data_IF_805109861161
#
_entry.id   IF_805109861161
#
_cell.length_a   1.000
_cell.length_b   1.000
_cell.length_c   1.000
_cell.angle_alpha   90.00
_cell.angle_beta   90.00
_cell.angle_gamma   90.00
#
_symmetry.space_group_name_H-M   'P 1'
#
loop_
_entity.id
_entity.type
_entity.pdbx_description
1 polymer ?
#
# COMPACT_ATOMS: atom_id res chain seq x y z
N UNK A 1 -13.55 -2.54 11.23
CA UNK A 1 -12.35 -2.68 10.06
C UNK A 1 -13.18 -3.90 9.21
N UNK A 2 -14.07 -4.75 8.64
CA UNK A 2 -14.31 -4.93 7.79
C UNK A 2 -15.18 -4.27 6.99
N UNK A 3 -15.85 -3.00 7.63
CA UNK A 3 -16.62 -2.54 7.15
C UNK A 3 -16.40 -1.23 6.30
N UNK A 4 -15.07 -0.94 5.57
CA UNK A 4 -14.87 -0.03 4.62
C UNK A 4 -15.28 -0.87 3.17
N UNK A 5 -15.53 0.06 2.39
CA UNK A 5 -16.20 -0.45 0.69
C UNK A 5 -15.25 -0.48 0.03
N UNK A 6 -15.10 -1.68 -0.98
CA UNK A 6 -14.06 -1.89 -1.42
C UNK A 6 -13.35 -0.93 -2.49
N UNK A 7 -14.49 0.05 -2.60
CA UNK A 7 -13.58 0.71 -3.61
C UNK A 7 -12.43 1.92 -2.69
N UNK A 8 -12.78 2.16 -1.39
CA UNK A 8 -11.62 2.41 -0.52
C UNK A 8 -10.27 1.69 -0.50
N UNK A 9 -10.65 0.59 0.07
CA UNK A 9 -9.82 -0.49 -0.27
C UNK A 9 -8.82 -0.13 -1.23
N UNK A 10 -9.39 -0.35 -2.38
CA UNK A 10 -8.33 0.22 -3.91
C UNK A 10 -8.09 1.47 -3.88
N UNK A 11 -8.69 2.27 -3.50
CA UNK A 11 -8.52 3.64 -3.56
C UNK A 11 -6.77 3.64 -2.51
N UNK A 12 -6.88 3.50 -1.40
CA UNK A 12 -5.72 3.48 -0.55
C UNK A 12 -4.43 2.32 -0.85
N UNK A 13 -4.86 1.39 -1.43
CA UNK A 13 -3.46 0.55 -1.90
C UNK A 13 -3.24 1.53 -3.13
N UNK A 14 -4.24 2.11 -3.89
CA UNK A 14 -3.28 2.62 -4.91
C UNK A 14 -2.31 3.87 -4.76
N UNK A 15 -2.60 4.30 -3.94
CA UNK A 15 -1.93 5.51 -3.36
C UNK A 15 -0.58 5.09 -2.69
N UNK A 16 -0.75 4.21 -1.93
CA UNK A 16 0.24 4.07 -1.10
C UNK A 16 1.25 3.49 -2.27
N UNK A 17 1.07 2.81 -3.12
CA UNK A 17 1.72 1.64 -4.64
C UNK A 17 2.28 3.57 -5.38
N UNK A 18 1.69 4.07 -5.39
CA UNK A 18 2.35 5.51 -6.42
C UNK A 18 2.98 5.69 -5.57
N UNK A 19 3.05 5.95 -4.17
CA UNK A 19 3.80 7.08 -3.22
C UNK A 19 5.20 5.96 -3.42
N UNK A 20 5.01 4.58 -3.53
CA UNK A 20 6.31 3.77 -3.67
C UNK A 20 6.91 3.87 -5.12
N UNK A 21 6.23 3.48 -6.07
CA UNK A 21 6.96 4.05 -7.39
C UNK A 21 7.59 5.38 -7.20
N UNK A 22 6.95 6.58 -6.80
CA UNK A 22 7.55 7.73 -6.62
C UNK A 22 8.85 7.99 -5.71
N UNK A 23 8.75 6.73 -4.73
CA UNK A 23 10.24 6.75 -3.55
C UNK A 23 11.07 6.00 -4.76
N UNK A 24 10.80 5.25 -5.92
CA UNK A 24 11.74 4.89 -6.84
C UNK A 24 11.83 5.17 -7.90
N UNK A 25 11.25 6.63 -8.64
CA UNK A 25 11.74 7.25 -9.45
C UNK A 25 12.93 8.60 -8.84
N UNK A 26 12.66 8.63 -7.68
CA UNK A 26 13.64 9.77 -6.65
C UNK A 26 14.80 9.44 -6.53
N UNK A 27 15.02 7.83 -6.67
CA UNK A 27 16.11 7.14 -6.10
C UNK A 27 16.24 6.74 -4.73
N UNK A 28 15.26 6.95 -3.68
CA UNK A 28 15.54 7.10 -2.27
C UNK A 28 15.15 5.68 -2.23
N UNK A 29 16.42 4.54 -2.13
CA UNK A 29 16.06 3.02 -2.07
C UNK A 29 16.00 2.99 -0.60
N UNK A 30 16.14 3.48 0.58
CA UNK A 30 15.63 3.00 1.63
C UNK A 30 13.87 3.57 2.02
N UNK A 31 13.27 4.70 1.18
CA UNK A 31 11.98 5.05 1.54
C UNK A 31 10.92 3.71 0.76
N UNK A 32 11.82 3.41 -0.62
CA UNK A 32 11.46 2.70 -1.49
C UNK A 32 11.02 1.40 -0.85
N UNK A 33 12.13 0.97 0.38
CA UNK A 33 12.00 -0.50 0.87
C UNK A 33 10.51 -0.26 1.72
N UNK A 34 10.55 0.98 2.69
CA UNK A 34 9.39 1.11 3.41
C UNK A 34 8.21 1.05 2.79
N UNK A 35 8.57 2.01 1.47
CA UNK A 35 7.26 1.51 0.69
C UNK A 35 6.58 0.51 -0.06
N UNK A 36 7.53 -0.64 -0.21
CA UNK A 36 6.99 -2.09 -0.32
C UNK A 36 6.66 -2.63 0.79
N UNK A 37 7.10 -2.33 2.18
CA UNK A 37 6.79 -2.95 3.74
C UNK A 37 5.24 -2.16 3.43
N UNK A 38 4.83 -1.34 3.48
CA UNK A 38 3.42 -0.78 3.58
C UNK A 38 2.94 -1.01 2.91
N UNK A 39 3.03 -1.19 0.89
CA UNK A 39 2.32 -2.25 0.31
C UNK A 39 1.53 -3.58 0.59
N UNK A 40 3.04 -3.87 1.43
CA UNK A 40 2.29 -5.57 1.83
C UNK A 40 1.56 -5.38 2.78
N UNK A 41 1.71 -4.77 4.08
CA UNK A 41 1.04 -4.44 5.34
C UNK A 41 -0.67 -4.02 4.77
N UNK A 42 -0.98 -2.97 3.94
CA UNK A 42 -2.23 -2.45 3.83
C UNK A 42 -2.79 -3.59 2.90
N UNK A 43 -2.14 -4.47 1.86
CA UNK A 43 -2.45 -5.44 1.34
C UNK A 43 -2.93 -6.71 2.02
N UNK A 44 -2.21 -6.93 3.32
CA UNK A 44 -2.81 -8.23 4.19
C UNK A 44 -3.66 -7.56 4.95
N UNK A 45 -3.66 -6.26 5.35
CA UNK A 45 -4.72 -6.12 6.53
C UNK A 45 -6.55 -5.32 5.53
N UNK A 46 -6.48 -5.00 4.43
CA UNK A 46 -7.17 -4.83 3.39
C UNK A 46 -7.68 -5.90 2.74
N UNK A 47 -7.11 -7.21 2.43
CA UNK A 47 -7.51 -8.25 1.39
C UNK A 47 -7.25 -9.78 1.86
N UNK A 48 -6.24 -9.94 3.04
CA UNK A 48 -6.07 -11.16 3.78
C UNK A 48 -6.56 -11.39 5.27
N UNK A 49 -6.74 -10.22 5.83
CA UNK A 49 -6.93 -10.30 7.32
C UNK A 49 -8.70 -9.90 7.33
N UNK A 50 -8.96 -10.71 6.70
CA UNK A 50 -10.61 -11.49 6.29
C UNK A 50 -10.81 -12.45 6.20
N UNK A 51 -9.42 -13.43 6.46
CA UNK A 51 -9.43 -15.03 6.52
C UNK A 51 -9.22 -14.84 7.80
#
# INVERSE_FOLDING_TARGET
>A
MSDWPIFLRYAVTAIVFALTIWAFSTGHMLLAVLGIGACIFVFQRFFLSDI
#
